data_IF_531581352029
#
_entry.id   IF_531581352029
#
_cell.length_a   1.000
_cell.length_b   1.000
_cell.length_c   1.000
_cell.angle_alpha   90.00
_cell.angle_beta   90.00
_cell.angle_gamma   90.00
#
_symmetry.space_group_name_H-M   'P 1'
#
loop_
_entity.id
_entity.type
_entity.pdbx_description
1 polymer ?
#
# COMPACT_ATOMS: atom_id res chain seq x y z
N UNK A 1 9.53 23.85 5.21
CA UNK A 1 9.32 22.51 5.81
C UNK A 1 7.84 22.12 5.74
N UNK A 2 7.49 21.33 4.72
CA UNK A 2 6.14 20.78 4.49
C UNK A 2 5.41 20.37 5.77
N UNK A 3 4.11 20.68 5.88
CA UNK A 3 3.42 20.68 7.18
C UNK A 3 2.84 19.34 7.60
N UNK A 4 2.98 19.03 8.88
CA UNK A 4 2.66 17.70 9.38
C UNK A 4 1.18 17.53 9.64
N UNK A 5 0.64 16.36 9.25
CA UNK A 5 -0.72 16.01 9.67
C UNK A 5 -0.76 16.13 11.16
N UNK A 6 -1.85 16.65 11.71
CA UNK A 6 -1.97 16.69 13.16
C UNK A 6 -3.25 16.03 13.68
N UNK A 7 -3.33 15.92 15.00
CA UNK A 7 -4.47 15.30 15.70
C UNK A 7 -4.76 13.86 15.31
N UNK A 8 -3.90 12.97 15.81
CA UNK A 8 -4.03 11.56 15.54
C UNK A 8 -4.87 10.98 16.64
N UNK A 9 -5.98 10.39 16.24
CA UNK A 9 -6.86 9.69 17.16
C UNK A 9 -7.30 8.36 16.57
N UNK A 10 -7.83 7.50 17.43
CA UNK A 10 -8.38 6.24 16.96
C UNK A 10 -9.83 6.09 17.39
N UNK A 11 -10.67 5.68 16.45
CA UNK A 11 -12.10 5.58 16.72
C UNK A 11 -12.51 4.17 17.12
N UNK A 12 -13.02 3.38 16.16
CA UNK A 12 -13.56 2.06 16.46
C UNK A 12 -12.44 1.21 16.95
N UNK A 13 -12.59 0.66 18.15
CA UNK A 13 -11.48 -0.04 18.77
C UNK A 13 -11.84 -1.49 19.08
N UNK A 14 -11.18 -2.40 18.39
CA UNK A 14 -11.34 -3.82 18.66
C UNK A 14 -10.03 -4.43 19.09
N UNK A 15 -10.05 -5.75 19.20
CA UNK A 15 -8.88 -6.49 19.61
C UNK A 15 -8.09 -6.86 18.36
N UNK A 16 -8.74 -6.71 17.20
CA UNK A 16 -8.13 -6.95 15.88
C UNK A 16 -8.02 -5.70 15.01
N UNK A 17 -8.77 -4.65 15.36
CA UNK A 17 -8.92 -3.50 14.46
C UNK A 17 -8.98 -2.15 15.17
N UNK A 18 -8.36 -1.15 14.54
CA UNK A 18 -8.38 0.24 15.00
C UNK A 18 -8.67 1.17 13.84
N UNK A 19 -9.40 2.25 14.12
CA UNK A 19 -9.67 3.27 13.11
C UNK A 19 -8.91 4.56 13.38
N UNK A 20 -7.90 4.79 12.55
CA UNK A 20 -7.11 6.00 12.61
C UNK A 20 -7.87 7.21 12.03
N UNK A 21 -7.61 8.39 12.61
CA UNK A 21 -8.06 9.66 12.04
C UNK A 21 -7.10 10.81 12.40
N UNK A 22 -7.00 11.77 11.49
CA UNK A 22 -6.01 12.84 11.57
C UNK A 22 -6.52 14.05 10.78
N UNK A 23 -5.92 15.23 10.95
CA UNK A 23 -6.27 16.42 10.13
C UNK A 23 -5.08 16.87 9.30
N UNK A 24 -5.25 16.98 7.99
CA UNK A 24 -4.19 17.54 7.13
C UNK A 24 -4.76 18.44 6.07
N UNK A 25 -4.12 19.59 5.85
CA UNK A 25 -4.48 20.51 4.79
C UNK A 25 -4.78 19.81 3.48
N UNK A 26 -5.94 20.12 2.90
CA UNK A 26 -6.31 19.75 1.53
C UNK A 26 -5.35 20.32 0.50
N UNK A 27 -5.41 19.78 -0.71
CA UNK A 27 -4.61 20.25 -1.84
C UNK A 27 -3.10 20.23 -1.55
N UNK A 28 -2.70 19.41 -0.58
CA UNK A 28 -1.29 19.31 -0.20
C UNK A 28 -0.60 18.01 -0.62
N UNK A 29 -1.20 16.89 -0.24
CA UNK A 29 -0.68 15.57 -0.55
C UNK A 29 -1.76 14.71 -1.20
N UNK A 30 -1.39 13.97 -2.25
CA UNK A 30 -2.31 12.98 -2.82
C UNK A 30 -2.02 11.55 -2.37
N UNK A 31 -1.14 11.41 -1.38
CA UNK A 31 -0.95 10.13 -0.71
C UNK A 31 -0.56 10.33 0.75
N UNK A 32 -0.93 9.37 1.60
CA UNK A 32 -0.43 9.30 2.99
C UNK A 32 0.30 7.99 3.27
N UNK A 33 1.44 8.05 3.95
CA UNK A 33 2.05 6.82 4.42
C UNK A 33 1.61 6.57 5.84
N UNK A 34 1.24 5.33 6.13
CA UNK A 34 0.84 4.93 7.48
C UNK A 34 1.70 3.76 7.92
N UNK A 35 2.73 4.05 8.68
CA UNK A 35 3.57 3.01 9.20
C UNK A 35 3.05 2.57 10.56
N UNK A 36 3.12 1.29 10.86
CA UNK A 36 2.77 0.82 12.20
C UNK A 36 3.48 -0.47 12.55
N UNK A 37 3.87 -0.60 13.81
CA UNK A 37 4.43 -1.86 14.27
C UNK A 37 4.11 -2.00 15.74
N UNK A 38 4.29 -3.19 16.29
CA UNK A 38 4.06 -3.38 17.71
C UNK A 38 5.05 -2.53 18.50
N UNK A 39 4.54 -1.70 19.41
CA UNK A 39 5.42 -0.91 20.26
C UNK A 39 6.43 -1.80 20.98
N UNK A 40 6.08 -3.09 21.11
CA UNK A 40 6.92 -4.10 21.79
C UNK A 40 8.21 -4.40 21.02
N UNK A 41 8.05 -4.83 19.77
CA UNK A 41 9.19 -5.09 18.89
C UNK A 41 9.63 -3.75 18.30
N UNK A 42 10.89 -3.38 18.52
CA UNK A 42 11.48 -2.23 17.82
C UNK A 42 11.69 -2.59 16.32
N UNK A 43 11.98 -3.88 16.06
CA UNK A 43 12.25 -4.45 14.73
C UNK A 43 11.78 -3.82 13.43
N UNK A 44 10.69 -4.35 12.87
CA UNK A 44 10.31 -4.03 11.48
C UNK A 44 8.94 -3.37 11.31
N UNK A 45 8.96 -2.11 10.89
CA UNK A 45 7.73 -1.35 10.64
C UNK A 45 6.99 -1.89 9.42
N UNK A 46 5.69 -1.60 9.31
CA UNK A 46 4.89 -1.99 8.14
C UNK A 46 4.30 -0.77 7.44
N UNK A 47 4.59 -0.65 6.14
CA UNK A 47 4.34 0.58 5.38
C UNK A 47 3.12 0.58 4.46
N UNK A 48 2.00 1.10 4.97
CA UNK A 48 0.76 1.25 4.18
C UNK A 48 0.62 2.66 3.59
N UNK A 49 0.30 2.73 2.31
CA UNK A 49 0.03 4.02 1.70
C UNK A 49 -1.47 4.20 1.64
N UNK A 50 -1.90 5.41 1.30
CA UNK A 50 -3.32 5.68 1.20
C UNK A 50 -3.58 6.90 0.29
N UNK A 51 -4.78 6.98 -0.31
CA UNK A 51 -5.02 8.11 -1.21
C UNK A 51 -5.07 9.40 -0.42
N UNK A 52 -4.54 10.47 -1.00
CA UNK A 52 -4.49 11.78 -0.34
C UNK A 52 -5.83 12.39 0.01
N UNK A 53 -6.89 11.87 -0.60
CA UNK A 53 -8.22 12.37 -0.36
C UNK A 53 -8.77 11.95 0.99
N UNK A 54 -8.10 11.03 1.68
CA UNK A 54 -8.65 10.45 2.90
C UNK A 54 -8.15 11.14 4.18
N UNK A 55 -8.84 10.91 5.29
CA UNK A 55 -8.43 11.42 6.61
C UNK A 55 -8.74 10.43 7.73
N UNK A 56 -9.07 9.21 7.34
CA UNK A 56 -9.25 8.10 8.28
C UNK A 56 -8.97 6.77 7.57
N UNK A 57 -8.49 5.78 8.32
CA UNK A 57 -8.20 4.47 7.73
C UNK A 57 -8.29 3.34 8.74
N UNK A 58 -8.86 2.21 8.31
CA UNK A 58 -9.01 1.07 9.20
C UNK A 58 -7.75 0.20 9.24
N UNK A 59 -7.35 -0.17 10.46
CA UNK A 59 -6.14 -0.95 10.70
C UNK A 59 -6.46 -2.38 11.13
N UNK A 60 -6.43 -3.30 10.18
CA UNK A 60 -6.99 -4.65 10.36
C UNK A 60 -5.98 -5.76 10.58
N UNK A 61 -6.46 -6.85 11.19
CA UNK A 61 -5.63 -7.98 11.57
C UNK A 61 -4.65 -7.56 12.64
N UNK A 62 -5.07 -7.59 13.89
CA UNK A 62 -4.20 -7.16 14.98
C UNK A 62 -4.37 -8.01 16.24
N UNK A 63 -3.29 -8.09 17.02
CA UNK A 63 -3.27 -8.87 18.25
C UNK A 63 -4.09 -8.16 19.32
N UNK A 64 -4.73 -8.93 20.23
CA UNK A 64 -5.44 -8.34 21.38
C UNK A 64 -4.50 -7.65 22.38
N UNK A 65 -5.07 -6.90 23.32
CA UNK A 65 -4.29 -6.17 24.33
C UNK A 65 -2.89 -5.70 23.97
N UNK A 66 -2.74 -5.15 22.76
CA UNK A 66 -1.42 -4.79 22.21
C UNK A 66 -1.26 -3.29 21.88
N UNK A 67 -0.20 -2.69 22.41
CA UNK A 67 0.16 -1.29 22.15
C UNK A 67 0.88 -1.16 20.80
N UNK A 68 0.20 -0.60 19.82
CA UNK A 68 0.84 -0.36 18.54
C UNK A 68 1.35 1.06 18.39
N UNK A 69 2.44 1.19 17.65
CA UNK A 69 2.97 2.49 17.29
C UNK A 69 2.64 2.82 15.84
N UNK A 70 1.94 3.94 15.68
CA UNK A 70 1.52 4.41 14.37
C UNK A 70 2.20 5.71 14.08
N UNK A 71 2.41 5.96 12.79
CA UNK A 71 2.94 7.21 12.30
C UNK A 71 2.38 7.46 10.93
N UNK A 72 1.98 8.70 10.70
CA UNK A 72 1.39 9.07 9.44
C UNK A 72 2.19 10.22 8.84
N UNK A 73 2.49 10.08 7.55
CA UNK A 73 3.26 11.07 6.82
C UNK A 73 2.48 11.57 5.62
N UNK A 74 2.61 12.86 5.33
CA UNK A 74 2.06 13.40 4.09
C UNK A 74 3.05 13.24 2.95
N UNK A 75 2.60 12.60 1.87
CA UNK A 75 3.45 12.25 0.72
C UNK A 75 3.38 13.26 -0.42
N UNK A 76 4.52 13.86 -0.78
CA UNK A 76 4.53 14.97 -1.74
C UNK A 76 5.32 14.72 -3.04
N UNK A 77 6.55 14.24 -2.92
CA UNK A 77 7.39 13.94 -4.09
C UNK A 77 7.67 12.45 -4.08
N UNK A 78 7.30 11.77 -5.15
CA UNK A 78 7.54 10.35 -5.25
C UNK A 78 8.40 10.03 -6.46
N UNK A 79 9.52 9.38 -6.20
CA UNK A 79 10.29 8.78 -7.26
C UNK A 79 9.64 7.43 -7.55
N UNK A 80 8.90 7.37 -8.65
CA UNK A 80 8.34 6.12 -9.14
C UNK A 80 9.16 5.67 -10.35
N UNK A 81 9.59 4.41 -10.34
CA UNK A 81 10.50 3.89 -11.38
C UNK A 81 9.82 3.70 -12.76
N UNK A 82 10.54 3.12 -13.72
CA UNK A 82 9.96 2.81 -15.03
C UNK A 82 9.15 1.50 -14.98
N UNK A 83 8.01 1.46 -15.71
CA UNK A 83 7.08 0.33 -15.70
C UNK A 83 7.73 -1.03 -15.94
N UNK A 84 7.04 -2.09 -15.53
CA UNK A 84 7.41 -3.47 -15.83
C UNK A 84 6.18 -4.17 -16.42
N UNK A 85 5.96 -3.94 -17.71
CA UNK A 85 4.76 -4.41 -18.45
C UNK A 85 4.56 -5.94 -18.49
N UNK A 86 3.32 -6.38 -18.75
CA UNK A 86 2.96 -7.81 -18.84
C UNK A 86 1.53 -8.10 -19.31
N UNK A 87 1.39 -9.18 -20.07
CA UNK A 87 0.10 -9.68 -20.55
C UNK A 87 -0.28 -10.95 -19.81
N UNK A 88 -1.48 -10.97 -19.24
CA UNK A 88 -2.01 -12.20 -18.64
C UNK A 88 -3.50 -12.31 -18.82
N UNK A 89 -3.92 -13.49 -19.28
CA UNK A 89 -5.31 -13.72 -19.62
C UNK A 89 -5.90 -14.74 -18.70
N UNK A 90 -6.96 -14.33 -18.00
CA UNK A 90 -7.60 -15.14 -16.98
C UNK A 90 -8.10 -16.48 -17.49
N UNK A 91 -8.31 -17.40 -16.55
CA UNK A 91 -8.98 -18.65 -16.86
C UNK A 91 -10.44 -18.34 -17.13
N UNK A 92 -11.13 -19.28 -17.76
CA UNK A 92 -12.54 -19.09 -18.09
C UNK A 92 -12.71 -18.50 -19.48
N UNK A 93 -13.97 -18.32 -19.88
CA UNK A 93 -14.31 -17.77 -21.20
C UNK A 93 -14.92 -16.37 -21.10
N UNK B 1 21.15 6.00 -10.56
CA UNK B 1 19.84 5.66 -11.21
C UNK B 1 18.95 4.82 -10.30
N UNK B 2 17.63 4.89 -10.54
CA UNK B 2 16.66 4.03 -9.87
C UNK B 2 16.09 2.94 -10.79
N UNK B 3 16.39 1.66 -10.46
CA UNK B 3 15.95 0.46 -11.19
C UNK B 3 14.43 0.28 -11.32
N UNK B 4 13.98 -0.06 -12.53
CA UNK B 4 12.69 -0.70 -12.70
C UNK B 4 12.85 -2.10 -12.07
N UNK B 5 11.74 -2.75 -11.66
CA UNK B 5 11.93 -4.08 -11.05
C UNK B 5 11.92 -5.20 -12.11
N UNK B 6 12.15 -6.44 -11.67
CA UNK B 6 12.31 -7.53 -12.62
C UNK B 6 11.41 -8.72 -12.32
N UNK B 7 11.19 -9.54 -13.35
CA UNK B 7 10.67 -10.91 -13.22
C UNK B 7 9.21 -11.05 -12.79
N UNK B 8 8.33 -10.29 -13.46
CA UNK B 8 6.89 -10.33 -13.22
C UNK B 8 6.22 -11.62 -13.73
N UNK B 9 5.91 -12.52 -12.80
CA UNK B 9 5.37 -13.87 -13.12
C UNK B 9 4.07 -14.21 -12.37
N UNK B 10 2.98 -14.44 -13.10
CA UNK B 10 1.74 -14.91 -12.46
C UNK B 10 1.83 -16.39 -12.14
N UNK B 11 1.23 -16.78 -11.02
CA UNK B 11 1.57 -18.07 -10.42
C UNK B 11 0.43 -19.06 -10.30
N UNK B 12 -0.78 -18.58 -10.08
CA UNK B 12 -1.93 -19.46 -10.06
C UNK B 12 -3.12 -18.68 -10.53
N UNK B 13 -3.77 -19.21 -11.56
CA UNK B 13 -4.80 -18.48 -12.29
C UNK B 13 -6.16 -19.14 -12.15
N UNK B 14 -7.16 -18.36 -11.77
CA UNK B 14 -8.56 -18.77 -11.87
C UNK B 14 -9.29 -17.86 -12.86
N UNK B 15 -10.59 -17.71 -12.65
CA UNK B 15 -11.39 -16.86 -13.50
C UNK B 15 -11.32 -15.44 -12.98
N UNK B 16 -11.08 -15.31 -11.68
CA UNK B 16 -11.19 -14.02 -11.01
C UNK B 16 -9.95 -13.59 -10.22
N UNK B 17 -8.91 -14.44 -10.19
CA UNK B 17 -7.70 -14.11 -9.44
C UNK B 17 -6.38 -14.66 -10.01
N UNK B 18 -5.46 -13.74 -10.33
CA UNK B 18 -4.05 -14.05 -10.60
C UNK B 18 -3.28 -14.00 -9.29
N UNK B 19 -1.96 -14.08 -9.36
CA UNK B 19 -1.10 -13.88 -8.20
C UNK B 19 0.26 -13.32 -8.59
N UNK B 20 0.25 -12.27 -9.39
CA UNK B 20 1.46 -11.54 -9.73
C UNK B 20 2.54 -11.65 -8.66
N UNK B 21 3.72 -12.14 -9.05
CA UNK B 21 4.91 -12.22 -8.18
C UNK B 21 6.09 -11.59 -8.90
N UNK B 22 7.08 -11.11 -8.13
CA UNK B 22 8.17 -10.28 -8.68
C UNK B 22 9.53 -10.31 -7.93
N UNK B 23 10.51 -9.61 -8.52
CA UNK B 23 11.87 -9.55 -8.01
C UNK B 23 12.38 -8.11 -7.85
N UNK B 24 12.90 -7.83 -6.65
CA UNK B 24 13.51 -6.55 -6.28
C UNK B 24 14.45 -6.72 -5.06
N UNK B 25 15.40 -5.78 -4.89
CA UNK B 25 16.39 -5.75 -3.79
C UNK B 25 15.81 -5.30 -2.45
N UNK B 26 16.01 -6.10 -1.39
CA UNK B 26 15.45 -5.80 -0.06
C UNK B 26 15.85 -4.42 0.47
N UNK B 27 14.88 -3.76 1.10
CA UNK B 27 15.05 -2.46 1.74
C UNK B 27 15.02 -1.28 0.76
N UNK B 28 15.71 -1.43 -0.38
CA UNK B 28 15.95 -0.31 -1.33
C UNK B 28 14.68 0.37 -1.88
N UNK B 29 13.52 -0.12 -1.42
CA UNK B 29 12.19 0.43 -1.75
C UNK B 29 11.22 0.41 -0.56
N UNK B 30 10.17 1.21 -0.66
CA UNK B 30 9.24 1.38 0.45
C UNK B 30 7.90 0.78 0.12
N UNK B 31 7.43 1.04 -1.10
CA UNK B 31 6.12 0.55 -1.54
C UNK B 31 6.11 0.12 -3.00
N UNK B 32 5.03 -0.54 -3.42
CA UNK B 32 4.88 -1.03 -4.79
C UNK B 32 3.56 -0.70 -5.44
N UNK B 33 3.61 0.16 -6.45
CA UNK B 33 2.41 0.57 -7.17
C UNK B 33 2.10 -0.40 -8.29
N UNK B 34 0.86 -0.88 -8.34
CA UNK B 34 0.45 -1.81 -9.39
C UNK B 34 -0.72 -1.31 -10.21
N UNK B 35 -0.43 -0.98 -11.46
CA UNK B 35 -1.42 -0.52 -12.41
C UNK B 35 -1.79 -1.66 -13.34
N UNK B 36 -3.09 -1.87 -13.54
CA UNK B 36 -3.56 -2.93 -14.42
C UNK B 36 -4.88 -2.56 -15.06
N UNK B 37 -5.08 -2.98 -16.31
CA UNK B 37 -6.37 -2.84 -16.99
C UNK B 37 -6.48 -3.89 -18.08
N UNK B 38 -7.64 -3.98 -18.73
CA UNK B 38 -7.79 -4.89 -19.87
C UNK B 38 -6.96 -4.39 -21.03
N UNK B 39 -6.08 -5.24 -21.53
CA UNK B 39 -5.37 -5.00 -22.80
C UNK B 39 -6.35 -4.55 -23.88
N UNK B 40 -7.62 -4.86 -23.64
CA UNK B 40 -8.73 -4.57 -24.54
C UNK B 40 -9.13 -3.10 -24.54
N UNK B 41 -10.35 -2.83 -24.07
CA UNK B 41 -10.89 -1.48 -24.02
C UNK B 41 -11.61 -1.28 -22.68
N UNK B 42 -10.85 -0.82 -21.68
CA UNK B 42 -11.33 -0.79 -20.29
C UNK B 42 -11.30 0.60 -19.66
N UNK B 43 -12.48 1.22 -19.55
CA UNK B 43 -12.66 2.56 -18.98
C UNK B 43 -11.42 3.15 -18.33
N UNK B 44 -11.26 2.85 -17.04
CA UNK B 44 -10.12 3.33 -16.26
C UNK B 44 -9.13 2.21 -15.95
N UNK B 45 -7.90 2.60 -15.62
CA UNK B 45 -6.90 1.67 -15.11
C UNK B 45 -6.95 1.65 -13.58
N UNK B 46 -6.57 0.53 -12.98
CA UNK B 46 -6.65 0.39 -11.54
C UNK B 46 -5.27 0.33 -10.91
N UNK B 47 -5.09 1.13 -9.86
CA UNK B 47 -3.84 1.23 -9.12
C UNK B 47 -3.95 0.57 -7.76
N UNK B 48 -2.92 -0.16 -7.36
CA UNK B 48 -2.89 -0.78 -6.04
C UNK B 48 -1.50 -0.69 -5.42
N UNK B 49 -1.44 -0.29 -4.14
CA UNK B 49 -0.15 -0.14 -3.45
C UNK B 49 0.08 -1.16 -2.36
N UNK B 50 1.33 -1.60 -2.27
CA UNK B 50 1.72 -2.66 -1.35
C UNK B 50 3.13 -2.43 -0.80
N UNK B 51 3.29 -2.60 0.53
CA UNK B 51 4.57 -2.51 1.23
C UNK B 51 5.68 -3.16 0.45
N UNK B 52 6.78 -2.42 0.27
CA UNK B 52 8.00 -2.94 -0.36
C UNK B 52 8.49 -4.26 0.23
N UNK B 53 8.17 -4.50 1.49
CA UNK B 53 8.53 -5.73 2.21
C UNK B 53 7.87 -6.98 1.62
N UNK B 54 7.26 -6.84 0.45
CA UNK B 54 6.62 -7.96 -0.21
C UNK B 54 6.94 -8.02 -1.70
N UNK B 55 6.89 -9.24 -2.24
CA UNK B 55 7.28 -9.53 -3.62
C UNK B 55 6.14 -10.18 -4.41
N UNK B 56 4.92 -10.14 -3.87
CA UNK B 56 3.74 -10.81 -4.47
C UNK B 56 2.36 -10.34 -3.93
N UNK B 57 1.39 -10.22 -4.83
CA UNK B 57 0.02 -9.79 -4.51
C UNK B 57 -1.03 -10.72 -5.13
N UNK B 58 -2.19 -10.86 -4.49
CA UNK B 58 -3.30 -11.62 -5.08
C UNK B 58 -4.31 -10.73 -5.78
N UNK B 59 -4.06 -10.40 -7.05
CA UNK B 59 -4.98 -9.59 -7.83
C UNK B 59 -6.36 -10.28 -7.99
N UNK B 60 -7.37 -9.76 -7.28
CA UNK B 60 -8.72 -10.39 -7.22
C UNK B 60 -9.89 -9.54 -7.73
N UNK B 61 -10.97 -10.22 -8.13
CA UNK B 61 -12.14 -9.56 -8.71
C UNK B 61 -11.94 -9.28 -10.19
N UNK B 62 -11.41 -10.27 -10.91
CA UNK B 62 -11.16 -10.14 -12.34
C UNK B 62 -12.22 -10.88 -13.16
N UNK B 63 -12.48 -10.36 -14.36
CA UNK B 63 -13.39 -11.00 -15.32
C UNK B 63 -12.72 -12.24 -15.94
N UNK B 64 -13.47 -13.34 -16.06
CA UNK B 64 -13.00 -14.54 -16.77
C UNK B 64 -12.68 -14.30 -18.25
N UNK B 65 -11.74 -15.07 -18.79
CA UNK B 65 -11.37 -15.02 -20.20
C UNK B 65 -11.20 -13.63 -20.77
N UNK B 66 -10.35 -12.83 -20.13
CA UNK B 66 -10.10 -11.45 -20.55
C UNK B 66 -8.61 -11.13 -20.51
N UNK B 67 -8.12 -10.37 -21.50
CA UNK B 67 -6.72 -9.94 -21.49
C UNK B 67 -6.52 -8.71 -20.61
N UNK B 68 -5.51 -8.79 -19.76
CA UNK B 68 -5.21 -7.74 -18.81
C UNK B 68 -3.79 -7.22 -18.98
N UNK B 69 -3.67 -5.91 -19.13
CA UNK B 69 -2.39 -5.22 -19.21
C UNK B 69 -1.92 -4.87 -17.81
N UNK B 70 -0.91 -5.57 -17.34
CA UNK B 70 -0.37 -5.32 -16.01
C UNK B 70 0.84 -4.40 -16.13
N UNK B 71 1.01 -3.52 -15.15
CA UNK B 71 2.29 -2.86 -14.94
C UNK B 71 2.61 -2.96 -13.45
N UNK B 72 3.87 -2.75 -13.09
CA UNK B 72 4.24 -2.71 -11.68
C UNK B 72 5.43 -1.78 -11.50
N UNK B 73 5.33 -0.89 -10.53
CA UNK B 73 6.45 -0.03 -10.22
C UNK B 73 6.87 -0.22 -8.77
N UNK B 74 8.11 0.18 -8.50
CA UNK B 74 8.61 0.36 -7.14
C UNK B 74 8.49 1.82 -6.72
N UNK B 75 8.28 2.02 -5.42
CA UNK B 75 8.06 3.37 -4.92
C UNK B 75 9.03 3.77 -3.80
N UNK B 76 9.74 4.88 -4.07
CA UNK B 76 10.66 5.51 -3.13
C UNK B 76 10.25 6.95 -2.86
N UNK B 77 10.50 7.38 -1.64
CA UNK B 77 9.96 8.63 -1.17
C UNK B 77 10.97 9.72 -0.97
N UNK B 78 10.74 10.78 -1.72
CA UNK B 78 11.52 11.99 -1.63
C UNK B 78 10.83 12.88 -0.59
N UNK B 79 9.82 13.62 -1.01
CA UNK B 79 9.23 14.65 -0.16
C UNK B 79 8.14 14.07 0.70
N UNK B 80 8.48 13.87 1.96
CA UNK B 80 7.51 13.48 2.96
C UNK B 80 7.42 14.58 3.99
N UNK B 81 6.22 14.79 4.52
CA UNK B 81 6.08 15.61 5.70
C UNK B 81 6.76 14.84 6.82
N UNK B 82 6.89 15.45 7.98
CA UNK B 82 7.43 14.71 9.11
C UNK B 82 6.34 13.83 9.69
N UNK B 83 6.71 12.86 10.52
CA UNK B 83 5.73 11.91 11.01
C UNK B 83 4.81 12.49 12.08
N UNK B 84 3.62 11.92 12.20
CA UNK B 84 2.80 12.21 13.34
C UNK B 84 2.71 10.87 13.98
N UNK B 85 3.35 10.73 15.13
CA UNK B 85 3.54 9.42 15.73
C UNK B 85 2.75 9.27 17.03
N UNK B 86 2.10 8.14 17.21
CA UNK B 86 1.30 7.94 18.42
C UNK B 86 1.08 6.49 18.80
N UNK B 87 0.95 6.27 20.10
CA UNK B 87 0.70 4.94 20.63
C UNK B 87 -0.80 4.75 20.78
N UNK B 88 -1.24 3.52 20.54
CA UNK B 88 -2.62 3.11 20.80
C UNK B 88 -2.62 1.66 21.21
N UNK B 89 -3.63 1.26 21.97
CA UNK B 89 -3.73 -0.12 22.46
C UNK B 89 -5.07 -0.81 22.08
N UNK B 90 -4.98 -2.00 21.49
CA UNK B 90 -6.18 -2.74 21.12
C UNK B 90 -6.92 -3.25 22.35
N UNK B 91 -8.17 -3.67 22.15
CA UNK B 91 -9.00 -4.19 23.24
C UNK B 91 -8.52 -5.52 23.78
N UNK B 92 -9.00 -5.89 24.97
CA UNK B 92 -8.53 -7.08 25.69
C UNK B 92 -7.43 -6.73 26.68
N UNK B 93 -6.82 -7.75 27.30
CA UNK B 93 -5.72 -7.52 28.26
C UNK B 93 -4.49 -8.39 27.97
#
# INVERSE_FOLDING_TARGET
>A
MLPAPKNLVVSEVTEDSLRLSWDSPPNWYDSFLIQYQESEKVGEAINLTVPGSERSYDLTGLKPGTEYTVSIYGVYYVALSNPLSAEFTTGGHHHHHH
>B
MLPAPKNLVVSEVTEDSLRLSWDSPPNWYDSFLIQYQESEKVGEAINLTVPGSERSYDLTGLKPGTEYTVSIYGVYYVALSNPLSAEFTTGGHHHHHH
#
